data_IF_878922205020
#
_entry.id   IF_878922205020
#
_cell.length_a   1.000
_cell.length_b   1.000
_cell.length_c   1.000
_cell.angle_alpha   90.00
_cell.angle_beta   90.00
_cell.angle_gamma   90.00
#
_symmetry.space_group_name_H-M   'P 1'
#
loop_
_entity.id
_entity.type
_entity.pdbx_description
1 polymer ?
#
# COMPACT_ATOMS: atom_id res chain seq x y z
N UNK A 1 5.97 12.20 -14.81
CA UNK A 1 6.17 11.97 -13.21
C UNK A 1 5.43 9.94 -13.64
N UNK A 2 6.20 9.11 -13.26
CA UNK A 2 6.29 7.81 -13.66
C UNK A 2 4.97 7.14 -12.37
N UNK A 3 4.95 7.34 -11.36
CA UNK A 3 3.85 6.75 -10.78
C UNK A 3 2.86 7.31 -11.30
N UNK A 4 2.14 8.00 -12.18
CA UNK A 4 1.14 8.63 -12.31
C UNK A 4 1.02 8.12 -14.06
N UNK A 5 2.14 7.40 -14.80
CA UNK A 5 1.96 6.70 -16.05
C UNK A 5 1.75 5.79 -15.96
N UNK A 6 2.83 4.58 -14.68
CA UNK A 6 2.72 3.17 -13.99
C UNK A 6 0.75 3.18 -13.66
N UNK A 7 0.19 4.16 -13.08
CA UNK A 7 -1.38 3.74 -12.62
C UNK A 7 -1.89 3.75 -14.19
N UNK A 8 -2.12 4.94 -14.89
CA UNK A 8 -2.71 5.40 -15.90
C UNK A 8 -2.74 3.73 -16.63
N UNK A 9 -1.48 3.47 -17.02
CA UNK A 9 -1.28 2.23 -17.85
C UNK A 9 -1.81 0.63 -17.05
N UNK A 10 -1.86 0.38 -16.00
CA UNK A 10 -2.23 -0.44 -14.85
C UNK A 10 -3.03 -1.45 -15.50
N UNK A 11 -2.58 -2.98 -14.84
CA UNK A 11 -4.05 -4.00 -15.97
C UNK A 11 -5.16 -3.58 -15.73
N UNK A 12 -5.89 -3.21 -14.14
CA UNK A 12 -6.88 -2.70 -13.43
C UNK A 12 -6.87 -1.16 -13.49
N UNK A 13 -7.71 -1.11 -13.62
CA UNK A 13 -8.39 0.45 -13.54
C UNK A 13 -8.21 1.32 -12.19
N UNK A 14 -7.03 2.47 -12.36
CA UNK A 14 -6.70 2.31 -11.08
C UNK A 14 -7.00 4.34 -11.06
N UNK A 15 -8.18 4.47 -11.53
CA UNK A 15 -8.53 6.21 -11.83
C UNK A 15 -10.01 6.28 -10.54
N UNK A 16 -10.16 5.29 -9.12
CA UNK A 16 -10.91 5.82 -8.49
C UNK A 16 -10.50 6.35 -7.08
N UNK A 17 -9.70 7.50 -7.99
CA UNK A 17 -8.30 8.81 -6.88
C UNK A 17 -7.36 7.63 -6.63
N UNK A 18 -6.76 8.60 -5.99
CA UNK A 18 -5.37 8.70 -4.81
C UNK A 18 -4.99 9.44 -3.83
N UNK A 19 -3.96 8.95 -3.39
CA UNK A 19 -3.75 9.51 -1.98
C UNK A 19 -2.13 9.23 -2.03
N UNK A 20 -1.33 10.51 -0.96
CA UNK A 20 0.14 10.48 -0.55
C UNK A 20 -0.05 10.63 1.03
N UNK A 21 1.16 9.87 1.42
CA UNK A 21 1.41 10.26 2.67
C UNK A 21 3.02 10.64 2.40
N UNK A 22 4.04 12.35 3.08
CA UNK A 22 5.06 12.39 2.52
C UNK A 22 5.66 13.13 3.80
N UNK A 23 6.99 13.00 4.25
CA UNK A 23 7.50 14.27 4.94
C UNK A 23 7.80 15.12 4.58
N UNK A 24 7.47 16.21 5.49
CA UNK A 24 7.81 17.60 4.95
C UNK A 24 9.33 17.56 5.55
N UNK A 25 9.78 19.13 5.34
CA UNK A 25 11.05 20.11 5.94
C UNK A 25 11.76 19.02 7.11
N UNK A 26 10.38 19.55 7.89
CA UNK A 26 10.60 19.27 9.88
C UNK A 26 10.53 17.99 9.93
N UNK A 27 10.38 17.03 9.25
CA UNK A 27 9.69 15.44 9.39
C UNK A 27 8.42 15.41 9.77
N UNK A 28 7.27 15.93 9.53
CA UNK A 28 6.34 16.29 9.85
C UNK A 28 5.33 15.05 8.67
N UNK A 29 4.86 14.43 9.13
CA UNK A 29 3.73 13.85 7.91
C UNK A 29 2.59 14.53 7.72
N UNK A 30 3.13 15.02 6.15
CA UNK A 30 1.59 15.73 5.63
C UNK A 30 0.74 14.36 4.60
N UNK A 31 -0.58 14.69 4.64
CA UNK A 31 -1.02 13.81 4.00
C UNK A 31 -2.28 14.83 2.43
N UNK A 32 -2.27 13.82 1.68
CA UNK A 32 -2.84 14.44 0.76
C UNK A 32 -3.81 13.21 -0.07
N UNK A 33 -5.16 13.74 -1.09
CA UNK A 33 -5.86 12.31 -0.56
C UNK A 33 -6.51 13.23 -2.23
N UNK A 34 -7.39 12.75 -3.36
CA UNK A 34 -7.75 13.18 -4.60
C UNK A 34 -8.97 11.94 -4.87
N UNK A 35 -10.25 12.33 -5.15
CA UNK A 35 -10.99 11.28 -5.88
C UNK A 35 -11.00 11.05 -7.77
N UNK A 36 -10.31 12.34 -8.14
CA UNK A 36 -9.65 11.95 -9.44
C UNK A 36 -8.66 11.21 -9.72
N UNK A 37 -8.62 10.73 -10.37
CA UNK A 37 -7.03 9.66 -10.96
C UNK A 37 -5.76 10.77 -11.07
N UNK A 38 -4.86 10.22 -10.18
CA UNK A 38 -3.52 10.60 -9.95
C UNK A 38 -3.09 11.68 -11.67
N UNK A 39 -3.13 10.58 -12.98
CA UNK A 39 -2.61 11.52 -13.60
C UNK A 39 -3.44 12.82 -14.66
N UNK A 40 -4.43 13.15 -13.93
CA UNK A 40 -5.19 13.99 -13.94
C UNK A 40 -4.97 15.13 -13.05
N UNK A 41 -4.42 14.70 -11.90
CA UNK A 41 -3.95 16.23 -10.93
C UNK A 41 -2.49 16.58 -10.99
N UNK A 42 -2.48 18.01 -10.73
CA UNK A 42 -0.97 18.67 -10.26
C UNK A 42 -0.02 18.01 -8.93
N UNK A 43 0.48 16.97 -9.70
CA UNK A 43 1.40 16.02 -8.74
C UNK A 43 2.70 16.76 -8.62
N UNK A 44 2.78 18.00 -9.79
CA UNK A 44 4.35 19.08 -9.50
C UNK A 44 4.01 19.76 -7.95
N UNK A 45 3.21 20.37 -7.40
CA UNK A 45 2.83 21.07 -6.44
C UNK A 45 3.46 20.71 -5.00
N UNK A 46 3.95 19.30 -4.85
CA UNK A 46 4.25 18.79 -3.86
C UNK A 46 5.76 18.43 -3.66
N UNK A 47 6.61 19.11 -4.62
CA UNK A 47 8.10 19.08 -4.26
C UNK A 47 8.83 18.12 -4.00
N UNK A 48 9.72 18.07 -3.22
CA UNK A 48 10.60 17.50 -2.77
C UNK A 48 10.82 16.32 -1.21
N UNK A 49 10.60 15.52 -1.32
CA UNK A 49 10.54 14.51 -0.29
C UNK A 49 11.42 13.98 -0.04
N UNK A 50 11.91 13.44 1.83
CA UNK A 50 12.81 12.28 2.05
C UNK A 50 12.17 10.50 2.11
N UNK A 51 10.47 10.60 2.26
CA UNK A 51 9.87 10.02 2.29
C UNK A 51 8.23 9.97 1.83
N UNK A 52 7.95 9.17 0.46
CA UNK A 52 6.88 9.21 0.39
C UNK A 52 6.52 7.55 0.24
N UNK A 53 4.65 7.64 0.57
CA UNK A 53 3.74 6.70 0.40
C UNK A 53 3.01 6.76 -0.43
N UNK A 54 2.66 6.31 -1.56
CA UNK A 54 1.22 6.92 -2.44
C UNK A 54 0.66 5.47 -3.03
N UNK A 55 -0.67 6.00 -3.23
CA UNK A 55 -1.52 4.43 -3.67
C UNK A 55 -2.22 4.87 -4.67
N UNK A 56 -2.11 4.71 -5.83
CA UNK A 56 -3.87 4.83 -6.87
C UNK A 56 -4.75 3.45 -6.44
N UNK A 57 -6.42 4.05 -6.69
CA UNK A 57 -7.08 2.98 -6.28
C UNK A 57 -7.69 2.62 -7.31
N UNK A 58 -7.90 0.94 -7.32
CA UNK A 58 -8.55 0.26 -7.94
C UNK A 58 -9.93 0.46 -6.47
N UNK A 59 -11.27 0.44 -6.86
CA UNK A 59 -12.08 0.59 -5.74
C UNK A 59 -12.59 -1.22 -6.20
N UNK A 60 -12.90 -2.11 -5.25
CA UNK A 60 -13.33 -3.38 -5.52
C UNK A 60 -14.84 -3.12 -5.93
N UNK A 61 -15.28 -3.44 -6.73
CA UNK A 61 -16.79 -4.14 -7.66
C UNK A 61 -16.92 -2.05 -8.00
N UNK A 62 -16.44 -1.39 -8.29
CA UNK A 62 -16.67 -0.07 -8.46
C UNK A 62 -17.05 0.87 -7.28
N UNK A 63 -17.18 0.39 -5.82
CA UNK A 63 -18.23 1.40 -4.96
C UNK A 63 -17.48 1.63 -3.87
N UNK A 64 -17.81 2.70 -2.99
CA UNK A 64 -17.61 3.60 -2.27
C UNK A 64 -16.22 4.14 -2.61
N UNK A 65 -16.52 4.52 -3.64
CA UNK A 65 -15.48 5.76 -4.32
C UNK A 65 -15.85 6.93 -3.75
N UNK A 66 -15.01 7.51 -2.45
CA UNK A 66 -15.26 8.50 -1.73
C UNK A 66 -13.82 8.38 -1.14
N UNK A 67 -13.73 10.18 -0.91
CA UNK A 67 -12.12 10.60 -0.70
C UNK A 67 -11.61 10.15 0.71
N UNK A 68 -12.42 9.44 1.56
CA UNK A 68 -11.75 8.64 3.02
C UNK A 68 -11.32 7.43 2.76
N UNK A 69 -12.22 6.92 1.75
CA UNK A 69 -11.06 5.59 1.50
C UNK A 69 -10.12 5.43 0.49
N UNK A 70 -9.68 6.66 0.15
CA UNK A 70 -8.72 6.41 -0.25
C UNK A 70 -7.16 6.58 0.58
N UNK A 71 -6.01 5.41 0.05
CA UNK A 71 -5.37 5.74 1.16
C UNK A 71 -3.72 6.40 0.45
N UNK A 72 -3.30 6.58 1.66
CA UNK A 72 -2.79 6.10 3.09
C UNK A 72 -3.72 5.72 3.98
N UNK A 73 -4.26 5.41 4.74
CA UNK A 73 -4.03 5.33 6.31
C UNK A 73 -3.30 5.83 7.32
N UNK A 74 -3.63 6.41 8.23
CA UNK A 74 -2.97 7.18 9.55
C UNK A 74 -3.65 6.56 10.77
N UNK A 75 -2.95 6.45 11.82
CA UNK A 75 -3.80 6.26 13.05
C UNK A 75 -2.96 7.01 14.18
N UNK A 76 -1.92 7.62 13.50
CA UNK A 76 -1.17 8.27 14.46
C UNK A 76 0.77 8.29 14.29
N UNK A 77 0.74 6.90 14.20
CA UNK A 77 2.05 6.78 13.98
C UNK A 77 2.40 5.79 13.16
N UNK A 78 1.75 5.38 12.50
CA UNK A 78 2.11 4.36 11.22
C UNK A 78 0.95 4.58 10.01
N UNK A 79 1.60 4.49 8.64
CA UNK A 79 0.93 5.45 7.55
C UNK A 79 0.98 3.76 7.09
N UNK A 80 -0.09 3.09 6.21
CA UNK A 80 -0.40 2.17 5.68
C UNK A 80 -1.27 2.18 4.43
N UNK A 81 -0.83 1.31 3.51
CA UNK A 81 -1.49 1.02 2.21
C UNK A 81 -1.51 -0.74 1.94
N UNK A 82 -2.84 -0.36 1.05
CA UNK A 82 -2.76 -2.41 0.85
C UNK A 82 -3.04 -2.31 -0.81
N UNK A 83 -2.45 -3.10 -1.14
CA UNK A 83 -2.72 -3.60 -2.43
C UNK A 83 -3.36 -4.77 -2.86
N UNK A 84 -4.72 -5.45 -3.05
CA UNK A 84 -4.94 -6.71 -2.96
C UNK A 84 -6.84 -7.10 -3.44
N UNK A 85 -7.08 -8.15 -3.18
CA UNK A 85 -8.14 -8.92 -3.22
C UNK A 85 -8.73 -9.71 -2.47
N UNK A 86 -9.34 -9.82 -1.28
CA UNK A 86 -10.01 -10.94 -0.29
C UNK A 86 -11.21 -10.96 -0.35
N UNK A 87 -11.52 -12.20 -0.78
CA UNK A 87 -13.42 -12.22 -0.08
C UNK A 87 -13.76 -13.69 1.15
N UNK A 88 -14.50 -12.93 1.56
CA UNK A 88 -15.23 -14.35 2.44
C UNK A 88 -14.15 -14.02 3.60
N UNK A 89 -13.51 -12.52 3.93
CA UNK A 89 -13.16 -12.32 5.28
C UNK A 89 -13.49 -12.80 6.42
N UNK A 90 -13.01 -13.51 7.62
CA UNK A 90 -13.55 -14.16 8.70
C UNK A 90 -13.39 -13.24 10.14
N UNK A 91 -12.80 -12.18 9.80
CA UNK A 91 -12.05 -11.10 10.94
C UNK A 91 -12.68 -9.95 11.54
N UNK A 92 -13.56 -9.99 13.04
CA UNK A 92 -13.86 -9.02 13.30
C UNK A 92 -13.04 -7.93 13.84
N UNK A 93 -13.34 -6.79 12.89
CA UNK A 93 -13.11 -5.26 13.01
C UNK A 93 -13.74 -4.70 12.21
N UNK A 94 -13.85 -3.40 13.01
CA UNK A 94 -14.26 -2.18 12.25
C UNK A 94 -14.05 -1.54 11.27
N UNK A 95 -14.22 -0.62 10.35
CA UNK A 95 -13.20 0.02 9.30
C UNK A 95 -14.59 -0.02 7.82
N UNK A 96 -14.57 1.63 7.43
CA UNK A 96 -15.34 1.92 6.14
C UNK A 96 -14.80 0.90 5.39
N UNK A 97 -13.78 0.24 4.72
CA UNK A 97 -13.40 -0.46 4.04
C UNK A 97 -13.00 -1.27 4.17
N UNK A 98 -12.38 -3.15 3.28
CA UNK A 98 -11.60 -3.89 3.98
C UNK A 98 -10.35 -3.25 4.26
N UNK A 99 -9.69 -2.86 3.30
CA UNK A 99 -8.23 -2.37 3.64
C UNK A 99 -8.46 -1.57 5.00
N UNK A 100 -9.11 -1.27 5.42
CA UNK A 100 -9.23 -0.03 6.90
C UNK A 100 -9.22 -1.10 7.92
N UNK A 101 -10.07 -2.26 7.23
CA UNK A 101 -10.08 -2.90 8.73
C UNK A 101 -9.54 -4.17 8.61
N UNK A 102 -8.18 -4.36 8.26
CA UNK A 102 -7.45 -4.90 7.87
C UNK A 102 -6.30 -3.91 8.67
N UNK A 103 -5.93 -2.86 8.31
CA UNK A 103 -4.75 -2.05 9.08
C UNK A 103 -5.40 -2.28 10.45
N UNK A 104 -6.83 -1.93 10.56
CA UNK A 104 -7.33 -1.74 12.36
C UNK A 104 -7.08 -3.14 12.56
N UNK A 105 -7.32 -4.53 12.75
CA UNK A 105 -6.52 -5.67 13.07
C UNK A 105 -5.47 -5.78 12.83
N UNK A 106 -4.46 -5.22 12.38
CA UNK A 106 -3.33 -5.37 12.40
C UNK A 106 -2.97 -4.89 13.77
N UNK A 107 -2.98 -3.15 13.90
CA UNK A 107 -2.74 -2.77 15.07
C UNK A 107 -3.29 -3.17 16.30
N UNK A 108 -4.05 -4.05 16.82
CA UNK A 108 -4.11 -5.27 17.84
C UNK A 108 -3.64 -6.05 18.05
N UNK A 109 -2.18 -5.78 17.42
CA UNK A 109 -1.08 -6.84 17.58
C UNK A 109 0.17 -6.30 17.84
N UNK A 110 0.21 -4.99 17.32
CA UNK A 110 1.20 -3.79 17.44
C UNK A 110 1.45 -3.63 18.94
N UNK A 111 2.23 -4.26 19.20
CA UNK A 111 3.03 -3.77 20.63
C UNK A 111 4.27 -2.86 20.48
N UNK A 112 4.84 -2.65 19.34
CA UNK A 112 5.98 -1.84 19.38
C UNK A 112 6.52 -2.56 18.41
N UNK A 113 6.67 -3.83 17.72
CA UNK A 113 7.52 -4.92 17.00
C UNK A 113 6.05 -5.10 15.80
N UNK A 114 6.18 -3.52 15.02
CA UNK A 114 5.55 -3.64 13.74
C UNK A 114 5.50 -4.94 13.23
N UNK A 115 6.90 -5.58 12.72
CA UNK A 115 7.14 -6.46 11.64
C UNK A 115 6.31 -7.96 12.34
N UNK A 116 6.41 -8.21 14.00
CA UNK A 116 6.11 -9.29 14.15
C UNK A 116 4.41 -8.95 14.29
N UNK A 117 3.90 -8.07 14.33
CA UNK A 117 2.37 -7.80 14.06
C UNK A 117 1.81 -8.21 12.99
N UNK A 118 2.54 -7.42 11.92
CA UNK A 118 2.28 -8.28 10.28
C UNK A 118 2.36 -9.42 10.40
N UNK A 119 3.39 -9.90 10.59
CA UNK A 119 3.19 -11.59 10.43
C UNK A 119 2.03 -12.28 10.99
N UNK A 120 2.05 -11.92 12.31
CA UNK A 120 0.93 -12.62 13.09
C UNK A 120 -0.60 -12.61 12.76
N UNK A 121 -0.73 -10.88 12.38
CA UNK A 121 -2.04 -10.74 11.41
C UNK A 121 -2.28 -11.51 10.24
N UNK A 122 -1.24 -11.62 9.62
CA UNK A 122 -1.63 -11.89 7.91
C UNK A 122 -1.69 -13.33 7.72
N UNK A 123 -0.89 -13.52 8.78
CA UNK A 123 -1.23 -15.67 9.32
C UNK A 123 -2.38 -15.27 9.90
N UNK A 124 -3.31 -14.80 10.81
CA UNK A 124 -4.48 -15.28 11.09
C UNK A 124 -5.39 -14.64 9.04
N UNK A 125 -5.30 -13.41 9.08
CA UNK A 125 -6.60 -12.65 8.14
C UNK A 125 -6.04 -14.24 6.83
N UNK A 126 -5.06 -15.10 5.97
CA UNK A 126 -4.94 -16.25 5.09
C UNK A 126 -5.64 -17.22 5.89
N UNK A 127 -5.47 -17.53 6.87
CA UNK A 127 -6.10 -18.50 7.55
C UNK A 127 -7.95 -18.71 7.52
N UNK A 128 -8.73 -17.43 7.82
CA UNK A 128 -10.06 -16.74 7.89
C UNK A 128 -10.28 -15.80 6.57
N UNK A 129 -9.50 -16.29 5.77
CA UNK A 129 -10.62 -15.96 3.96
C UNK A 129 -10.49 -17.10 3.83
N UNK A 130 -11.52 -17.11 2.87
CA UNK A 130 -12.02 -18.08 1.74
C UNK A 130 -11.43 -17.94 0.64
N UNK A 131 -11.34 -16.69 -0.17
CA UNK A 131 -10.31 -16.32 -1.08
C UNK A 131 -9.41 -15.32 -1.09
N UNK A 132 -8.26 -15.30 -1.11
CA UNK A 132 -7.43 -14.24 -1.88
C UNK A 132 -6.43 -14.19 -3.18
N UNK A 133 -6.84 -13.42 -3.53
CA UNK A 133 -6.01 -12.83 -5.15
C UNK A 133 -4.38 -12.47 -4.63
N UNK A 134 -4.87 -11.36 -3.94
CA UNK A 134 -3.59 -10.87 -3.50
C UNK A 134 -3.56 -10.34 -2.49
N UNK A 135 -2.66 -10.14 -1.30
CA UNK A 135 -2.69 -9.58 -0.10
C UNK A 135 -1.27 -8.70 -0.24
N UNK A 136 -1.29 -7.78 -0.89
CA UNK A 136 0.56 -6.62 -0.51
C UNK A 136 -0.22 -5.85 0.52
N UNK A 137 1.63 -5.62 1.59
CA UNK A 137 0.64 -4.68 2.97
C UNK A 137 1.83 -3.71 2.83
N UNK A 138 2.08 -2.60 2.60
CA UNK A 138 2.84 -1.52 3.65
C UNK A 138 2.52 -0.53 4.60
N UNK A 139 3.73 -1.23 5.67
CA UNK A 139 3.42 -0.09 6.79
C UNK A 139 4.64 0.46 7.25
N UNK A 140 4.05 2.18 7.06
CA UNK A 140 5.68 3.12 7.60
C UNK A 140 5.56 3.72 8.58
N UNK A 141 6.56 3.45 9.13
CA UNK A 141 6.52 4.75 10.86
C UNK A 141 8.30 4.76 11.04
N UNK A 142 8.45 4.95 12.62
CA UNK A 142 9.63 5.15 12.94
C UNK A 142 10.74 4.29 12.71
N UNK A 143 10.78 3.08 13.24
CA UNK A 143 10.93 1.77 12.66
C UNK A 143 11.37 1.39 11.31
N UNK A 144 10.48 2.27 10.43
CA UNK A 144 11.28 1.72 9.05
C UNK A 144 9.98 1.64 7.97
N UNK A 145 10.25 0.64 6.83
CA UNK A 145 9.37 0.15 5.91
C UNK A 145 9.20 -1.54 6.43
N UNK A 146 7.69 -1.79 6.33
CA UNK A 146 7.75 -2.88 6.73
C UNK A 146 6.50 -3.38 5.35
N UNK A 147 6.67 -4.48 4.74
CA UNK A 147 6.05 -5.08 3.71
C UNK A 147 5.86 -6.66 3.86
N UNK A 148 4.51 -7.28 4.04
CA UNK A 148 3.93 -7.94 3.88
C UNK A 148 3.59 -8.54 2.20
N UNK A 149 4.36 -9.58 1.56
CA UNK A 149 3.54 -10.13 0.12
C UNK A 149 3.01 -11.38 -0.20
N UNK A 150 1.79 -11.70 -0.06
CA UNK A 150 1.07 -12.80 -0.37
C UNK A 150 0.18 -12.39 -1.86
N UNK A 151 0.08 -13.61 -2.60
CA UNK A 151 -0.89 -13.91 -3.59
C UNK A 151 -0.74 -15.31 -4.05
N UNK A 152 -2.32 -15.95 -4.72
CA UNK A 152 -2.19 -17.27 -4.58
C UNK A 152 -2.63 -17.14 -6.45
N UNK A 153 -2.77 -15.64 -7.17
CA UNK A 153 -3.07 -15.46 -8.49
C UNK A 153 -2.41 -14.20 -9.01
N UNK A 154 -2.41 -13.78 -10.16
CA UNK A 154 -1.73 -13.05 -10.95
C UNK A 154 -0.42 -12.35 -10.36
N UNK A 155 0.63 -13.78 -10.53
CA UNK A 155 1.79 -13.06 -10.22
C UNK A 155 2.61 -11.57 -10.82
N UNK A 156 2.18 -12.20 -11.77
CA UNK A 156 3.08 -10.79 -12.62
C UNK A 156 2.67 -9.27 -12.37
N UNK A 157 1.08 -9.35 -11.57
CA UNK A 157 0.28 -7.92 -10.74
C UNK A 157 0.32 -7.83 -9.58
N UNK A 158 0.95 -9.10 -8.94
CA UNK A 158 0.88 -8.82 -7.48
C UNK A 158 2.30 -8.88 -6.88
N UNK A 159 3.02 -9.68 -7.95
CA UNK A 159 4.61 -9.32 -7.38
C UNK A 159 5.06 -7.83 -6.82
N UNK A 160 5.54 -7.56 -5.93
CA UNK A 160 6.21 -6.61 -5.36
C UNK A 160 8.07 -6.39 -5.48
N UNK A 161 8.12 -5.62 -6.23
CA UNK A 161 9.20 -4.66 -6.65
C UNK A 161 10.06 -3.76 -5.39
N UNK A 162 11.71 -3.95 -5.17
CA UNK A 162 12.42 -2.84 -4.32
C UNK A 162 14.08 -2.80 -5.71
N UNK A 163 14.11 -1.53 -5.30
CA UNK A 163 15.46 -0.88 -6.21
C UNK A 163 15.99 -0.61 -4.87
N UNK A 164 17.34 -0.92 -4.82
CA UNK A 164 18.17 -0.68 -3.59
C UNK A 164 19.21 0.97 -4.24
N UNK A 165 19.55 1.66 -3.63
CA UNK A 165 20.41 3.05 -4.37
C UNK A 165 20.10 4.47 -3.55
N UNK A 166 20.86 5.06 -3.75
CA UNK A 166 20.44 6.33 -3.39
C UNK A 166 19.18 6.79 -2.92
N UNK A 167 18.71 6.18 -3.07
CA UNK A 167 16.98 6.45 -3.29
C UNK A 167 16.60 4.73 -3.34
N UNK A 168 15.94 4.31 -1.98
CA UNK A 168 15.01 3.31 -1.65
C UNK A 168 13.79 2.95 -2.43
N UNK A 169 13.51 2.66 -3.32
CA UNK A 169 11.98 2.63 -4.12
C UNK A 169 11.38 0.81 -4.07
N UNK A 170 10.54 1.34 -3.51
CA UNK A 170 9.34 -0.29 -3.01
C UNK A 170 8.29 0.16 -4.00
N UNK A 171 7.68 -0.92 -5.22
CA UNK A 171 6.42 -0.53 -5.68
C UNK A 171 5.84 -2.10 -6.33
N UNK A 172 4.62 -1.87 -6.67
CA UNK A 172 3.99 -2.95 -7.27
C UNK A 172 4.31 -3.55 -9.06
N UNK A 173 5.01 -2.24 -9.84
CA UNK A 173 5.25 -2.33 -10.88
C UNK A 173 6.67 -1.33 -11.07
N UNK A 174 7.44 -1.82 -11.74
CA UNK A 174 8.67 -2.13 -12.14
C UNK A 174 8.52 -0.47 -13.13
N UNK A 175 9.62 0.59 -12.97
CA UNK A 175 9.40 2.00 -14.12
C UNK A 175 10.86 2.33 -14.52
N UNK A 176 10.94 2.96 -15.27
CA UNK A 176 12.36 3.21 -15.79
C UNK A 176 13.33 1.80 -16.82
N UNK A 177 13.93 2.21 -17.82
CA UNK A 177 14.62 1.45 -18.85
C UNK A 177 15.48 1.15 -17.75
N UNK A 178 16.35 -0.07 -17.69
CA UNK A 178 17.67 -0.78 -17.41
C UNK A 178 17.45 -0.61 -15.80
N UNK A 179 16.88 -0.51 -15.18
CA UNK A 179 16.65 -0.56 -13.57
C UNK A 179 16.87 -1.59 -12.99
N UNK A 180 18.00 -1.76 -12.08
CA UNK A 180 18.14 -3.15 -11.11
C UNK A 180 16.88 -3.58 -10.79
N UNK A 181 15.43 -3.34 -10.54
CA UNK A 181 14.53 -3.96 -9.76
C UNK A 181 15.14 -5.34 -9.05
N UNK A 182 14.90 -5.73 -8.21
CA UNK A 182 14.67 -6.77 -7.47
C UNK A 182 13.21 -7.14 -6.80
N UNK A 183 13.02 -8.77 -7.26
CA UNK A 183 11.64 -9.19 -6.64
C UNK A 183 11.09 -9.56 -5.08
N UNK A 184 10.36 -8.63 -4.48
CA UNK A 184 10.29 -9.78 -3.41
C UNK A 184 9.53 -10.54 -3.23
N UNK A 185 10.02 -11.45 -2.84
CA UNK A 185 9.19 -13.27 -2.79
C UNK A 185 8.24 -12.83 -2.06
N UNK A 186 6.85 -14.06 -2.95
CA UNK A 186 5.76 -13.86 -2.12
C UNK A 186 5.78 -14.98 -0.97
N UNK A 187 4.66 -14.71 -0.23
CA UNK A 187 4.65 -15.25 1.51
C UNK A 187 5.69 -15.02 2.16
N UNK A 188 6.30 -13.19 2.12
CA UNK A 188 7.50 -13.02 3.03
C UNK A 188 7.10 -11.53 3.49
N UNK A 189 7.97 -11.42 4.31
CA UNK A 189 7.62 -10.09 5.15
C UNK A 189 9.19 -9.62 4.91
N UNK A 190 9.15 -8.32 4.61
CA UNK A 190 10.15 -7.22 4.06
C UNK A 190 10.48 -6.26 5.11
N UNK A 191 11.40 -6.08 5.75
CA UNK A 191 11.91 -4.56 6.44
C UNK A 191 12.92 -3.48 5.58
N UNK A 192 13.19 -2.41 6.00
CA UNK A 192 13.37 -1.82 5.77
C UNK A 192 13.67 -0.13 6.44
#
# INVERSE_FOLDING_TARGET
MEFAAVAKNSKEYQGHGWGCAYRDEKGNWKFYRNISPIWEDDVGRFGVTTLLVAHARSAFEDRDIVIENNMPFFDGRTVFIFNGELRGVKIREDGRIGAEKIFNFIRRFDDGDTRRALEKATAIIKKRTRYIRGMNIVMVNAGGIFLSSFFNEDDAYFTMHYRPGKELIICSEPYGLGANWQKIACDSVGVW
#
